data_IF_419953417298
#
_entry.id   IF_419953417298
#
_cell.length_a   1.000
_cell.length_b   1.000
_cell.length_c   1.000
_cell.angle_alpha   90.00
_cell.angle_beta   90.00
_cell.angle_gamma   90.00
#
_symmetry.space_group_name_H-M   'P 1'
#
loop_
_entity.id
_entity.type
_entity.pdbx_description
1 polymer ?
#
# COMPACT_ATOMS: atom_id res chain seq x y z
N UNK A 1 -14.46 24.73 15.10
CA UNK A 1 -12.97 24.27 14.25
C UNK A 1 -12.84 23.27 14.20
N UNK A 2 -13.21 22.40 14.71
CA UNK A 2 -12.35 20.72 14.58
C UNK A 2 -12.47 20.56 12.77
N UNK A 3 -13.97 20.45 12.09
CA UNK A 3 -14.17 19.59 11.04
C UNK A 3 -13.13 20.37 9.87
N UNK A 4 -12.34 21.88 10.67
CA UNK A 4 -11.93 22.15 9.44
C UNK A 4 -10.46 21.84 9.40
N UNK A 5 -10.07 21.82 10.27
CA UNK A 5 -8.71 21.21 10.83
C UNK A 5 -8.51 19.63 10.18
N UNK A 6 -9.21 18.66 10.72
CA UNK A 6 -9.56 17.38 9.95
C UNK A 6 -9.90 17.59 8.18
N UNK A 7 -10.21 18.60 7.45
CA UNK A 7 -9.88 19.00 6.15
C UNK A 7 -8.55 19.35 5.72
N UNK A 8 -7.57 19.95 6.58
CA UNK A 8 -5.93 20.07 6.26
C UNK A 8 -5.16 18.94 7.60
N UNK A 9 -5.45 18.03 6.39
CA UNK A 9 -4.79 16.71 7.34
C UNK A 9 -3.11 16.93 6.65
N UNK A 10 -1.93 16.96 7.43
CA UNK A 10 -0.92 16.83 7.28
C UNK A 10 -0.09 15.81 6.50
N UNK A 11 -1.08 14.89 6.40
CA UNK A 11 -0.29 13.41 5.02
C UNK A 11 -0.30 13.59 3.72
N UNK A 12 -1.40 14.52 2.86
CA UNK A 12 -2.08 14.58 1.51
C UNK A 12 -1.33 16.07 1.25
N UNK A 13 -0.93 16.80 2.50
CA UNK A 13 -0.03 18.05 2.18
C UNK A 13 1.72 17.82 1.75
N UNK A 14 1.91 17.12 2.93
CA UNK A 14 3.25 16.30 2.99
C UNK A 14 3.47 15.53 1.88
N UNK A 15 2.62 15.00 1.24
CA UNK A 15 2.81 14.27 -0.02
C UNK A 15 2.92 14.71 -1.24
N UNK A 16 2.06 16.08 -1.23
CA UNK A 16 1.88 17.12 -2.44
C UNK A 16 3.54 17.60 -2.33
N UNK A 17 3.61 17.96 -1.30
CA UNK A 17 4.73 18.63 -1.02
C UNK A 17 6.27 17.49 -2.10
N UNK A 18 6.23 16.65 -1.21
CA UNK A 18 7.08 15.28 -1.18
C UNK A 18 7.14 15.17 -2.81
N UNK A 19 6.12 15.05 -3.49
CA UNK A 19 6.06 15.09 -5.02
C UNK A 19 6.34 16.28 -6.24
N UNK A 20 6.13 17.69 -5.65
CA UNK A 20 6.44 18.23 -5.92
C UNK A 20 7.94 18.71 -6.24
N UNK A 21 8.58 18.72 -5.14
CA UNK A 21 10.22 18.73 -4.73
C UNK A 21 10.58 17.64 -5.85
N UNK A 22 10.31 16.03 -5.69
CA UNK A 22 10.57 15.42 -6.90
C UNK A 22 10.76 15.78 -8.18
N UNK A 23 9.59 16.69 -8.58
CA UNK A 23 9.33 17.06 -9.70
C UNK A 23 10.54 17.95 -10.19
N UNK A 24 10.65 18.76 -9.30
CA UNK A 24 11.35 19.65 -9.04
C UNK A 24 13.24 19.62 -9.34
N UNK A 25 13.22 18.14 -8.72
CA UNK A 25 14.72 17.71 -8.90
C UNK A 25 14.71 17.38 -10.27
N UNK A 26 13.47 16.63 -11.10
CA UNK A 26 13.51 16.20 -12.11
C UNK A 26 13.74 17.57 -13.30
N UNK A 27 13.01 18.21 -13.14
CA UNK A 27 13.17 19.52 -14.22
C UNK A 27 14.89 20.14 -13.69
N UNK A 28 14.97 20.09 -12.88
CA UNK A 28 16.44 20.73 -12.88
C UNK A 28 17.69 19.69 -13.35
N UNK A 29 17.42 18.29 -13.08
CA UNK A 29 18.42 17.32 -13.70
C UNK A 29 18.42 17.61 -15.24
N UNK A 30 16.59 18.15 -16.07
CA UNK A 30 16.60 17.77 -17.21
C UNK A 30 17.74 18.97 -18.29
N UNK A 31 16.88 19.95 -17.21
CA UNK A 31 17.64 21.41 -17.72
C UNK A 31 19.56 21.48 -18.04
N UNK A 32 20.34 20.56 -16.51
CA UNK A 32 21.50 20.54 -16.69
C UNK A 32 21.83 19.65 -17.43
N UNK A 33 20.59 18.47 -18.49
CA UNK A 33 21.33 17.49 -18.89
C UNK A 33 21.80 16.18 -18.04
N UNK A 34 21.85 16.42 -16.88
CA UNK A 34 21.73 15.13 -15.79
C UNK A 34 21.12 13.68 -15.73
N UNK A 35 21.64 12.75 -16.38
CA UNK A 35 20.81 11.24 -16.15
C UNK A 35 20.02 11.61 -14.64
N UNK A 36 20.61 11.97 -13.59
CA UNK A 36 19.44 11.91 -12.04
C UNK A 36 18.08 12.46 -12.52
N UNK A 37 17.86 12.93 -13.25
CA UNK A 37 15.89 13.31 -13.01
C UNK A 37 15.00 11.72 -13.56
N UNK A 38 16.00 10.83 -14.40
CA UNK A 38 15.42 10.00 -14.05
C UNK A 38 14.68 8.96 -13.04
N UNK A 39 15.64 9.08 -11.70
CA UNK A 39 15.42 8.46 -10.61
C UNK A 39 14.05 9.31 -9.67
N UNK A 40 14.10 10.60 -9.74
CA UNK A 40 12.62 11.15 -9.08
C UNK A 40 11.28 11.40 -9.76
N UNK A 41 11.61 10.67 -11.29
CA UNK A 41 10.30 10.73 -12.21
C UNK A 41 9.93 9.11 -11.49
N UNK A 42 10.95 8.49 -11.65
CA UNK A 42 10.51 6.88 -11.55
C UNK A 42 9.75 6.69 -10.27
N UNK A 43 10.47 7.65 -9.31
CA UNK A 43 9.83 7.50 -8.03
C UNK A 43 8.32 8.49 -7.80
N UNK A 44 8.46 8.95 -8.30
CA UNK A 44 7.04 9.93 -8.62
C UNK A 44 5.93 9.05 -9.33
N UNK A 45 6.18 8.52 -10.20
CA UNK A 45 5.23 7.28 -11.36
C UNK A 45 4.97 6.24 -9.86
N UNK A 46 5.52 5.87 -8.85
CA UNK A 46 5.52 4.75 -8.43
C UNK A 46 4.56 5.49 -7.39
N UNK A 47 5.36 6.41 -6.50
CA UNK A 47 4.38 6.59 -5.22
C UNK A 47 2.86 7.14 -5.22
N UNK A 48 2.94 8.15 -6.23
CA UNK A 48 1.67 9.16 -6.50
C UNK A 48 0.29 8.21 -6.91
N UNK A 49 0.26 7.40 -7.75
CA UNK A 49 -0.63 6.07 -7.59
C UNK A 49 -0.89 4.99 -6.63
N UNK A 50 0.43 5.03 -6.33
CA UNK A 50 -0.18 3.77 -4.93
C UNK A 50 -0.88 4.70 -3.72
N UNK A 51 0.01 5.68 -3.42
CA UNK A 51 -0.71 7.02 -2.35
C UNK A 51 -2.67 6.90 -2.69
N UNK A 52 -2.72 7.09 -3.98
CA UNK A 52 -3.84 7.72 -4.72
C UNK A 52 -5.03 6.41 -3.95
N UNK A 53 -4.33 4.94 -4.78
CA UNK A 53 -5.11 3.86 -4.67
C UNK A 53 -5.71 4.17 -2.79
N UNK A 54 -4.20 4.19 -2.35
CA UNK A 54 -4.70 4.28 -0.40
C UNK A 54 -5.64 4.75 0.06
N UNK A 55 -5.74 6.46 -0.52
CA UNK A 55 -6.83 6.85 0.21
C UNK A 55 -7.68 6.66 -0.53
N UNK A 56 -8.76 6.08 -1.72
CA UNK A 56 -9.65 5.45 -2.16
C UNK A 56 -9.92 4.09 -1.12
N UNK A 57 -9.35 3.36 -1.05
CA UNK A 57 -9.40 2.21 -0.51
C UNK A 57 -10.07 2.55 0.97
N UNK A 58 -8.83 3.00 1.41
CA UNK A 58 -9.23 3.69 3.32
C UNK A 58 -10.22 4.42 3.09
N UNK A 59 -10.56 5.28 2.25
CA UNK A 59 -12.08 5.84 2.58
C UNK A 59 -13.54 5.30 1.77
N UNK A 60 -12.83 4.37 1.03
CA UNK A 60 -14.25 3.30 0.65
C UNK A 60 -14.32 2.48 1.49
N UNK A 61 -13.61 1.72 2.37
CA UNK A 61 -13.42 0.99 3.78
C UNK A 61 -14.26 1.84 4.85
N UNK A 62 -14.56 3.19 4.75
CA UNK A 62 -15.55 4.13 5.89
C UNK A 62 -15.49 4.77 6.49
N UNK A 63 -13.45 4.68 6.64
CA UNK A 63 -13.03 5.81 7.33
C UNK A 63 -12.74 7.24 7.37
N UNK A 64 -12.83 7.98 8.36
CA UNK A 64 -13.41 9.30 8.31
C UNK A 64 -11.65 10.11 7.88
N UNK A 65 -10.46 8.94 8.26
CA UNK A 65 -9.61 10.05 8.37
C UNK A 65 -8.68 9.43 6.95
N UNK A 66 -7.71 10.80 7.03
CA UNK A 66 -6.75 10.34 5.71
C UNK A 66 -5.42 9.14 6.28
N UNK A 67 -5.57 8.71 5.14
CA UNK A 67 -3.98 7.54 5.27
C UNK A 67 -2.74 8.05 5.92
N UNK A 68 -2.17 7.70 7.27
CA UNK A 68 -0.82 8.24 7.42
C UNK A 68 -0.10 7.62 6.74
N UNK A 69 0.92 8.30 6.00
CA UNK A 69 2.17 8.47 5.42
C UNK A 69 3.12 8.11 5.92
N UNK A 70 3.55 6.87 5.80
CA UNK A 70 4.49 6.09 6.28
C UNK A 70 5.71 5.76 5.20
N UNK A 71 7.12 5.59 5.85
CA UNK A 71 7.72 4.97 4.81
C UNK A 71 7.43 3.57 4.40
N UNK A 72 6.86 3.04 4.79
CA UNK A 72 5.99 1.66 4.54
C UNK A 72 5.11 1.76 3.17
N UNK A 73 4.46 3.22 3.36
CA UNK A 73 3.59 3.37 1.92
C UNK A 73 4.61 3.77 0.78
N UNK A 74 6.06 4.20 0.79
CA UNK A 74 6.94 4.19 0.17
C UNK A 74 8.04 2.90 -0.45
N UNK A 75 7.97 1.75 0.64
CA UNK A 75 8.76 0.98 0.13
C UNK A 75 7.53 -0.14 0.26
N UNK A 76 6.93 -0.38 -1.44
CA UNK A 76 6.23 -1.03 -2.54
C UNK A 76 6.35 -2.29 -2.26
N UNK A 77 6.52 -2.52 -1.00
CA UNK A 77 6.34 -4.37 -1.10
C UNK A 77 5.10 -4.68 -0.90
N UNK A 78 4.48 -4.17 -0.35
CA UNK A 78 2.75 -4.28 0.16
C UNK A 78 1.55 -4.05 -0.17
N UNK A 79 1.77 -3.44 -1.06
CA UNK A 79 0.44 -3.89 -2.30
C UNK A 79 0.89 -4.03 -3.77
N UNK A 80 0.58 -4.78 -4.24
CA UNK A 80 1.26 -5.51 -5.83
C UNK A 80 0.21 -4.95 -6.39
N UNK A 81 -1.09 -4.32 -6.10
CA UNK A 81 -2.06 -3.39 -6.87
C UNK A 81 -1.65 -2.08 -7.22
N UNK A 82 -0.95 -1.54 -6.30
CA UNK A 82 -0.65 -0.45 -6.88
C UNK A 82 0.54 -0.39 -7.66
N UNK A 83 1.42 -0.95 -7.69
CA UNK A 83 3.17 -1.21 -8.30
C UNK A 83 2.13 -1.37 -9.55
N UNK A 84 1.39 -2.36 -9.79
CA UNK A 84 0.46 -2.69 -11.29
C UNK A 84 0.01 -1.84 -11.80
N UNK A 85 -0.87 -0.91 -10.76
CA UNK A 85 -1.56 0.16 -11.47
C UNK A 85 -0.64 1.08 -12.22
N UNK A 86 0.55 1.66 -11.24
CA UNK A 86 1.66 2.47 -11.41
C UNK A 86 2.54 2.30 -13.26
N UNK A 87 2.44 1.10 -13.19
CA UNK A 87 2.97 0.18 -14.47
C UNK A 87 2.44 0.83 -15.92
N UNK A 88 0.76 0.49 -15.24
CA UNK A 88 -0.40 1.01 -16.38
C UNK A 88 -0.17 2.01 -16.74
N UNK A 89 -0.56 2.80 -15.82
CA UNK A 89 0.04 4.51 -15.78
C UNK A 89 1.29 5.34 -16.74
N UNK A 90 1.91 4.53 -16.22
CA UNK A 90 3.41 4.63 -17.02
C UNK A 90 3.29 3.99 -18.31
N UNK A 91 2.47 3.28 -18.92
CA UNK A 91 2.43 2.68 -19.72
C UNK A 91 1.28 3.31 -21.08
N UNK A 92 0.22 3.85 -20.02
CA UNK A 92 -0.94 4.56 -21.30
C UNK A 92 -0.29 6.44 -21.46
N UNK A 93 1.12 6.41 -20.24
CA UNK A 93 1.51 7.98 -20.93
C UNK A 93 2.73 7.45 -21.61
N UNK A 94 3.11 6.92 -21.65
CA UNK A 94 4.00 6.16 -22.74
C UNK A 94 3.60 6.18 -24.30
N UNK A 95 2.73 5.68 -24.19
CA UNK A 95 1.74 5.29 -25.51
C UNK A 95 0.83 6.89 -26.00
N UNK A 96 0.21 7.41 -24.77
CA UNK A 96 0.24 9.22 -25.30
C UNK A 96 1.23 9.99 -26.16
N UNK A 97 2.71 9.83 -25.07
CA UNK A 97 3.85 10.40 -26.11
C UNK A 97 3.67 10.11 -27.27
N UNK A 98 4.05 9.04 -27.54
CA UNK A 98 4.20 8.56 -28.74
C UNK A 98 3.19 8.80 -30.00
N UNK A 99 1.96 8.71 -29.25
CA UNK A 99 1.17 8.90 -30.72
C UNK A 99 1.04 10.32 -30.74
N UNK A 100 1.10 11.27 -29.45
CA UNK A 100 1.74 12.99 -29.84
C UNK A 100 2.73 13.13 -30.91
N UNK A 101 4.03 12.29 -30.43
CA UNK A 101 5.10 12.53 -31.33
C UNK A 101 5.07 11.92 -32.84
N UNK A 102 4.73 11.18 -33.16
CA UNK A 102 4.19 10.24 -34.40
C UNK A 102 3.07 11.39 -35.02
N UNK A 103 2.64 12.50 -34.36
CA UNK A 103 1.31 13.06 -35.67
C UNK A 103 0.23 12.46 -34.91
N UNK A 104 -0.20 11.41 -34.38
CA UNK A 104 -1.57 10.95 -34.03
C UNK A 104 -2.48 11.41 -32.91
N UNK A 105 -2.33 13.05 -33.37
CA UNK A 105 -3.27 14.19 -32.36
C UNK A 105 -4.42 13.54 -31.78
N UNK A 106 -5.49 13.25 -32.90
CA UNK A 106 -6.75 13.05 -32.86
C UNK A 106 -7.09 11.44 -31.89
N UNK A 107 -6.46 10.38 -32.20
CA UNK A 107 -6.12 9.22 -31.78
C UNK A 107 -5.43 9.48 -29.87
N UNK A 108 -4.59 10.03 -29.81
CA UNK A 108 -4.49 10.38 -28.42
C UNK A 108 -5.60 11.51 -27.54
N UNK A 109 -6.07 12.41 -28.09
CA UNK A 109 -6.73 12.92 -27.78
C UNK A 109 -8.33 11.83 -27.18
N UNK A 110 -8.35 10.90 -28.49
CA UNK A 110 -9.60 10.19 -28.19
C UNK A 110 -9.22 9.29 -26.79
N UNK A 111 -8.22 8.36 -26.69
CA UNK A 111 -7.35 7.80 -25.77
C UNK A 111 -7.44 8.14 -23.96
N UNK A 112 -6.97 9.40 -24.41
CA UNK A 112 -7.05 10.54 -23.36
C UNK A 112 -8.48 10.60 -22.94
N UNK A 113 -9.83 11.05 -23.34
CA UNK A 113 -10.96 11.27 -22.96
C UNK A 113 -11.17 10.15 -22.49
N UNK A 114 -11.35 8.64 -23.91
CA UNK A 114 -11.75 7.86 -22.84
C UNK A 114 -11.60 7.15 -21.62
N UNK A 115 -10.18 7.44 -21.23
CA UNK A 115 -8.97 7.09 -20.23
C UNK A 115 -9.93 7.92 -18.87
N UNK A 116 -10.10 9.29 -19.33
CA UNK A 116 -10.65 10.48 -18.25
C UNK A 116 -12.12 10.00 -17.76
N UNK A 117 -12.77 9.52 -18.83
CA UNK A 117 -13.84 9.27 -18.55
C UNK A 117 -14.28 7.52 -17.73
N UNK A 118 -13.36 6.66 -18.06
CA UNK A 118 -13.63 5.33 -17.51
C UNK A 118 -12.65 5.27 -16.06
N UNK A 119 -11.45 6.31 -16.11
CA UNK A 119 -11.29 5.90 -14.36
C UNK A 119 -11.10 6.10 -13.38
N UNK A 120 -12.50 7.05 -13.08
CA UNK A 120 -12.97 7.05 -11.88
C UNK A 120 -13.25 5.44 -11.38
N UNK A 121 -14.14 4.59 -12.59
CA UNK A 121 -14.71 3.32 -11.83
C UNK A 121 -13.81 2.32 -12.31
N UNK A 122 -12.94 2.33 -12.66
CA UNK A 122 -11.57 1.60 -13.06
C UNK A 122 -10.85 1.95 -11.43
N UNK A 123 -10.59 2.96 -11.02
CA UNK A 123 -10.46 2.97 -9.61
C UNK A 123 -10.95 3.01 -8.36
N UNK A 124 -12.60 2.79 -8.79
CA UNK A 124 -12.97 2.30 -7.51
C UNK A 124 -13.67 1.09 -7.93
N UNK A 125 -13.33 0.03 -8.78
CA UNK A 125 -13.12 -1.18 -8.92
C UNK A 125 -11.78 -1.87 -8.20
N UNK A 126 -10.65 -1.30 -8.57
CA UNK A 126 -9.76 -1.79 -8.32
C UNK A 126 -9.40 -1.71 -6.69
N UNK A 127 -9.90 -0.48 -6.12
CA UNK A 127 -9.57 -0.62 -5.02
C UNK A 127 -10.86 -1.15 -3.82
N UNK A 128 -11.99 -1.91 -4.81
CA UNK A 128 -12.68 -2.79 -3.90
C UNK A 128 -12.40 -4.20 -4.24
N UNK A 129 -11.91 -5.00 -5.63
CA UNK A 129 -11.69 -5.83 -5.94
C UNK A 129 -10.17 -6.39 -5.81
N UNK A 130 -9.42 -5.62 -5.69
CA UNK A 130 -8.03 -5.74 -5.96
C UNK A 130 -7.16 -6.64 -6.82
N UNK A 131 -8.51 -6.78 -8.02
CA UNK A 131 -8.25 -7.48 -9.43
C UNK A 131 -8.35 -6.64 -10.72
N UNK A 132 -7.06 -6.44 -11.28
CA UNK A 132 -6.74 -5.71 -12.61
C UNK A 132 -7.78 -6.09 -13.73
N UNK A 133 -8.01 -7.72 -13.91
CA UNK A 133 -8.50 -8.35 -14.99
C UNK A 133 -10.42 -8.00 -14.37
N UNK A 134 -10.83 -7.96 -13.39
CA UNK A 134 -12.12 -7.33 -13.35
C UNK A 134 -12.06 -5.31 -13.63
N UNK A 135 -11.14 -5.12 -12.91
CA UNK A 135 -10.96 -3.42 -13.56
C UNK A 135 -10.68 -2.79 -14.51
N UNK A 136 -10.30 -3.76 -15.13
CA UNK A 136 -9.64 -3.29 -16.63
C UNK A 136 -10.81 -3.61 -17.63
N UNK A 137 -12.10 -4.75 -17.45
CA UNK A 137 -13.31 -5.56 -17.81
C UNK A 137 -13.99 -3.97 -18.46
N UNK A 138 -14.12 -3.46 -19.48
CA UNK A 138 -14.93 -2.29 -20.22
C UNK A 138 -16.23 -2.56 -19.39
N UNK A 139 -17.22 -3.63 -19.71
CA UNK A 139 -18.43 -3.95 -19.04
C UNK A 139 -18.73 -4.07 -17.68
N UNK A 140 -17.57 -4.34 -16.53
CA UNK A 140 -17.86 -3.93 -15.22
C UNK A 140 -17.49 -2.19 -15.38
N UNK A 141 -16.59 -1.65 -15.63
CA UNK A 141 -16.19 -0.40 -15.49
C UNK A 141 -17.17 0.39 -15.86
N UNK A 142 -18.33 0.07 -16.66
CA UNK A 142 -19.33 0.87 -17.25
C UNK A 142 -20.63 0.16 -16.44
N UNK A 143 -20.67 -0.90 -15.82
CA UNK A 143 -21.50 -1.56 -14.10
C UNK A 143 -20.82 -0.33 -12.96
N UNK A 144 -19.93 0.26 -12.75
CA UNK A 144 -19.59 0.60 -12.06
C UNK A 144 -19.71 1.83 -12.00
N UNK A 145 -19.89 2.50 -13.17
CA UNK A 145 -20.28 3.83 -13.14
C UNK A 145 -21.62 3.91 -13.50
N UNK A 146 -22.51 3.39 -13.36
CA UNK A 146 -23.64 2.82 -13.42
C UNK A 146 -24.33 2.83 -11.68
N UNK A 147 -23.63 2.00 -11.78
CA UNK A 147 -23.57 1.95 -10.07
C UNK A 147 -23.35 2.56 -8.70
N UNK A 148 -22.66 3.41 -9.36
CA UNK A 148 -22.23 4.82 -8.45
C UNK A 148 -23.07 5.99 -8.73
N UNK A 149 -23.93 5.71 -9.97
CA UNK A 149 -24.81 6.84 -9.91
C UNK A 149 -24.78 8.41 -10.15
N UNK A 150 -25.54 9.60 -9.62
CA UNK A 150 -25.05 10.57 -10.05
C UNK A 150 -23.47 11.37 -9.16
N UNK A 151 -23.10 10.10 -8.21
CA UNK A 151 -21.84 10.18 -7.58
C UNK A 151 -20.81 10.19 -8.78
N UNK A 152 -21.29 9.37 -9.48
CA UNK A 152 -19.96 8.87 -10.73
C UNK A 152 -19.66 10.49 -11.68
N UNK A 153 -20.77 11.85 -11.55
CA UNK A 153 -20.13 13.08 -12.00
C UNK A 153 -19.19 13.97 -11.01
N UNK A 154 -19.91 13.58 -9.61
CA UNK A 154 -18.82 13.95 -8.93
C UNK A 154 -17.36 13.84 -9.15
N UNK A 155 -17.11 12.60 -8.93
CA UNK A 155 -15.78 12.21 -9.49
C UNK A 155 -15.43 12.72 -10.80
N UNK A 156 -16.48 12.60 -11.78
CA UNK A 156 -15.48 12.59 -13.00
C UNK A 156 -14.81 14.68 -13.37
N UNK A 157 -15.98 15.15 -12.44
CA UNK A 157 -15.67 16.75 -12.22
C UNK A 157 -14.32 16.88 -11.69
N UNK A 158 -14.29 16.07 -10.34
CA UNK A 158 -12.89 16.30 -9.62
C UNK A 158 -11.81 16.03 -10.16
N UNK A 159 -11.77 15.04 -11.10
CA UNK A 159 -10.76 14.76 -12.34
C UNK A 159 -10.71 15.96 -13.23
N UNK A 160 -11.71 16.61 -13.99
CA UNK A 160 -11.15 17.25 -14.24
C UNK A 160 -11.23 18.65 -14.31
N UNK A 161 -11.21 19.21 -12.98
CA UNK A 161 -10.88 20.52 -12.08
C UNK A 161 -9.06 20.01 -12.17
N UNK A 162 -8.88 18.78 -11.51
CA UNK A 162 -7.25 18.41 -11.30
C UNK A 162 -6.40 18.76 -12.85
N UNK A 163 -7.36 18.24 -14.22
CA UNK A 163 -6.83 18.58 -15.57
C UNK A 163 -6.82 19.68 -15.77
N UNK A 164 -7.62 20.86 -14.90
CA UNK A 164 -7.80 21.91 -15.19
C UNK A 164 -6.81 22.86 -14.63
N UNK A 165 -6.33 22.40 -13.37
CA UNK A 165 -5.35 23.09 -12.38
C UNK A 165 -3.92 22.70 -13.05
N UNK A 166 -4.23 21.43 -13.20
CA UNK A 166 -2.77 21.15 -13.86
C UNK A 166 -2.30 21.65 -15.24
N UNK A 167 -3.45 21.97 -16.19
CA UNK A 167 -2.79 23.35 -17.24
C UNK A 167 -2.82 24.38 -17.36
N UNK A 168 -3.41 24.80 -16.10
CA UNK A 168 -2.99 26.43 -15.75
C UNK A 168 -1.78 26.56 -15.26
N UNK A 169 -1.51 25.26 -14.31
CA UNK A 169 0.21 25.32 -13.70
C UNK A 169 1.31 25.60 -15.21
N UNK A 170 0.76 24.42 -16.21
CA UNK A 170 2.19 24.41 -17.19
C UNK A 170 1.80 25.64 -17.91
N UNK A 171 0.64 26.35 -17.98
CA UNK A 171 0.75 27.56 -19.00
C UNK A 171 1.58 28.78 -18.31
N UNK A 172 1.35 28.57 -16.67
CA UNK A 172 2.09 29.83 -16.06
C UNK A 172 3.54 29.71 -16.00
N UNK A 173 3.88 28.37 -16.29
CA UNK A 173 4.86 27.54 -16.24
C UNK A 173 6.08 28.11 -14.07
N UNK A 174 5.03 28.26 -13.72
CA UNK A 174 5.08 28.57 -12.48
C UNK A 174 5.41 27.49 -11.16
N UNK A 175 6.46 26.69 -11.10
CA UNK A 175 6.65 25.93 -9.94
C UNK A 175 5.68 25.72 -8.65
N UNK A 176 5.16 26.72 -8.05
CA UNK A 176 4.57 26.60 -6.54
C UNK A 176 3.19 26.24 -6.96
N UNK A 177 2.60 25.91 -8.50
CA UNK A 177 1.30 25.22 -8.61
C UNK A 177 1.11 23.68 -8.40
N UNK A 178 2.34 22.84 -8.73
CA UNK A 178 2.51 21.74 -8.86
C UNK A 178 2.04 21.36 -7.26
N UNK A 179 2.41 21.37 -5.89
CA UNK A 179 1.91 21.17 -4.94
C UNK A 179 0.39 21.08 -4.82
N UNK A 180 -0.55 21.95 -5.76
CA UNK A 180 -1.80 22.33 -5.41
C UNK A 180 -2.14 21.56 -6.48
N UNK A 181 -1.47 20.78 -7.91
CA UNK A 181 -2.35 19.60 -8.69
C UNK A 181 -2.41 18.43 -8.15
N UNK A 182 -1.19 18.03 -6.91
CA UNK A 182 -1.14 16.60 -6.75
C UNK A 182 -1.83 16.86 -5.53
N UNK A 183 -2.16 17.62 -4.96
CA UNK A 183 -3.52 18.10 -3.33
C UNK A 183 -4.74 17.88 -3.84
N UNK A 184 -4.97 18.52 -5.44
CA UNK A 184 -6.27 18.38 -5.65
C UNK A 184 -6.61 16.64 -6.34
N UNK A 185 -5.18 16.01 -6.80
CA UNK A 185 -5.48 14.80 -7.44
C UNK A 185 -5.36 14.21 -6.12
N UNK A 186 -5.12 14.20 -4.95
CA UNK A 186 -5.50 13.07 -3.70
C UNK A 186 -6.83 13.70 -3.04
N UNK A 187 -7.41 14.92 -3.27
CA UNK A 187 -8.80 15.30 -2.85
C UNK A 187 -9.80 14.37 -3.67
N UNK A 188 -9.26 14.13 -5.21
CA UNK A 188 -10.49 13.53 -5.83
C UNK A 188 -10.08 11.88 -5.83
N UNK A 189 -9.08 11.39 -4.60
CA UNK A 189 -9.12 10.11 -4.90
C UNK A 189 -9.88 10.24 -3.38
N UNK A 190 -10.02 10.89 -2.49
CA UNK A 190 -10.94 10.86 -1.47
C UNK A 190 -12.58 11.18 -1.85
N UNK A 191 -12.34 12.12 -2.67
CA UNK A 191 -14.01 12.08 -3.34
C UNK A 191 -14.57 10.76 -3.88
N UNK A 192 -13.81 10.04 -4.99
CA UNK A 192 -13.80 8.59 -5.43
C UNK A 192 -14.52 7.73 -4.19
N UNK A 193 -13.55 7.74 -3.54
CA UNK A 193 -13.51 6.40 -2.29
C UNK A 193 -14.85 7.05 -1.45
N UNK A 194 -15.40 7.98 -1.25
CA UNK A 194 -16.22 8.58 -0.85
C UNK A 194 -18.02 8.32 -1.27
N UNK A 195 -17.30 8.28 -2.78
CA UNK A 195 -18.74 7.95 -4.01
C UNK A 195 -19.23 6.55 -3.90
N UNK A 196 -17.66 5.71 -3.37
CA UNK A 196 -17.69 4.27 -3.14
C UNK A 196 -18.21 3.86 -2.55
N UNK A 197 -17.96 4.52 -1.09
CA UNK A 197 -18.61 4.06 0.46
C UNK A 197 -19.77 4.34 0.48
N UNK A 198 -20.18 5.24 -0.24
CA UNK A 198 -22.04 5.93 -0.37
C UNK A 198 -22.85 4.84 -1.03
N UNK A 199 -22.09 4.59 -2.02
CA UNK A 199 -22.52 3.50 -3.30
C UNK A 199 -22.67 2.07 -2.89
N UNK A 200 -21.48 1.50 -2.11
CA UNK A 200 -21.30 -0.23 -1.87
C UNK A 200 -22.00 -0.67 -2.22
N UNK A 201 -23.30 -0.61 -1.43
CA UNK A 201 -24.71 -1.60 -1.99
C UNK A 201 -24.82 -1.84 -3.09
N UNK A 202 -24.76 -1.01 -4.06
CA UNK A 202 -24.99 -1.20 -5.78
C UNK A 202 -23.95 -1.89 -6.15
N UNK A 203 -22.59 -1.12 -5.67
CA UNK A 203 -21.80 -1.90 -6.41
C UNK A 203 -21.08 -3.66 -5.81
N UNK A 204 -22.06 -3.77 -5.32
CA UNK A 204 -21.94 -5.24 -4.74
C UNK A 204 -20.95 -5.39 -3.90
N UNK A 205 -20.43 -3.94 -3.04
CA UNK A 205 -19.42 -4.59 -1.88
C UNK A 205 -19.74 -4.47 -0.93
N UNK A 206 -19.47 -5.90 -0.24
CA UNK A 206 -20.19 -6.37 1.09
C UNK A 206 -19.41 -5.00 2.30
N UNK A 207 -20.53 -4.64 2.96
CA UNK A 207 -20.35 -3.58 4.04
C UNK A 207 -18.92 -3.91 4.77
N UNK A 208 -18.09 -3.20 5.56
CA UNK A 208 -16.97 -3.67 6.24
C UNK A 208 -17.33 -4.90 7.12
N UNK A 209 -16.83 -5.41 6.62
CA UNK A 209 -16.63 -7.15 7.66
C UNK A 209 -16.84 -6.80 9.04
N UNK A 210 -17.62 -7.62 10.06
CA UNK A 210 -17.78 -7.18 11.28
C UNK A 210 -16.15 -6.89 11.91
N UNK A 211 -16.21 -6.41 13.38
CA UNK A 211 -14.79 -6.04 13.80
C UNK A 211 -13.76 -7.42 13.70
N UNK A 212 -14.64 -8.51 13.72
CA UNK A 212 -14.11 -9.73 14.15
C UNK A 212 -13.44 -10.01 12.30
N UNK A 213 -13.87 -9.78 11.21
CA UNK A 213 -13.47 -10.09 9.90
C UNK A 213 -12.57 -8.65 9.67
N UNK A 214 -12.33 -8.12 10.41
CA UNK A 214 -11.49 -6.68 10.23
C UNK A 214 -9.44 -7.18 11.12
N UNK A 215 -10.58 -7.82 11.89
CA UNK A 215 -9.60 -8.25 13.24
C UNK A 215 -8.77 -9.33 12.73
N UNK A 216 -9.58 -10.39 11.72
CA UNK A 216 -9.04 -11.84 11.20
C UNK A 216 -8.07 -11.11 9.76
N UNK A 217 -8.59 -10.13 8.98
CA UNK A 217 -7.38 -9.58 7.98
C UNK A 217 -6.20 -9.18 8.67
N UNK A 218 -6.54 -8.18 9.82
CA UNK A 218 -5.31 -7.93 10.29
C UNK A 218 -4.15 -8.74 10.80
N UNK A 219 -4.74 -10.05 11.47
CA UNK A 219 -4.04 -11.09 11.70
C UNK A 219 -3.15 -11.44 10.65
N UNK A 220 -4.40 -11.93 9.41
CA UNK A 220 -3.78 -12.42 8.27
C UNK A 220 -2.31 -11.74 7.54
N UNK A 221 -2.91 -10.56 7.82
CA UNK A 221 -1.37 -9.14 7.40
C UNK A 221 -0.08 -9.80 8.18
N UNK A 222 -0.30 -9.32 9.58
CA UNK A 222 0.44 -9.61 10.30
C UNK A 222 1.24 -10.69 9.98
N UNK A 223 0.46 -11.84 9.92
CA UNK A 223 0.88 -13.60 9.50
C UNK A 223 1.88 -13.60 8.42
N UNK A 224 1.77 -12.51 7.26
CA UNK A 224 2.66 -12.51 6.21
C UNK A 224 4.02 -11.89 6.33
N UNK A 225 3.83 -10.79 7.39
CA UNK A 225 4.82 -10.05 7.61
C UNK A 225 5.77 -11.10 8.70
N UNK A 226 5.71 -11.71 9.57
CA UNK A 226 6.18 -12.16 10.56
C UNK A 226 6.91 -13.51 9.66
N UNK A 227 5.39 -14.17 8.41
CA UNK A 227 6.38 -15.18 8.06
C UNK A 227 7.31 -14.79 6.57
N UNK A 228 7.50 -13.53 6.77
CA UNK A 228 8.58 -12.71 5.43
C UNK A 228 9.74 -12.73 6.36
N UNK A 229 9.78 -12.69 7.54
CA UNK A 229 10.44 -12.35 8.80
C UNK A 229 11.49 -13.68 8.49
N UNK A 230 10.62 -14.71 9.00
CA UNK A 230 11.07 -16.19 9.43
C UNK A 230 11.94 -16.61 7.81
N UNK A 231 11.23 -16.69 6.83
CA UNK A 231 11.65 -17.22 5.40
C UNK A 231 13.31 -16.62 5.42
N UNK A 232 13.67 -15.29 5.88
CA UNK A 232 14.84 -14.35 6.06
C UNK A 232 15.63 -14.98 7.27
N UNK A 233 15.41 -15.07 8.43
CA UNK A 233 15.80 -15.67 9.21
C UNK A 233 16.67 -17.41 8.73
N UNK A 234 15.37 -18.02 8.51
CA UNK A 234 15.82 -19.38 7.96
C UNK A 234 17.01 -19.31 7.04
N UNK A 235 16.90 -18.40 6.27
CA UNK A 235 17.99 -17.97 5.09
C UNK A 235 19.74 -18.13 5.92
N UNK A 236 19.49 -17.26 6.88
CA UNK A 236 20.77 -17.48 7.66
C UNK A 236 20.79 -18.75 8.65
N UNK A 237 20.08 -19.60 8.79
CA UNK A 237 19.98 -20.30 10.21
C UNK A 237 20.62 -21.62 8.93
N UNK A 238 20.51 -21.93 7.83
CA UNK A 238 20.87 -22.83 6.58
C UNK A 238 22.11 -22.47 6.06
N UNK A 239 22.62 -21.72 6.60
CA UNK A 239 24.48 -20.82 6.00
C UNK A 239 24.80 -21.05 7.17
N UNK A 240 24.41 -21.72 8.60
CA UNK A 240 24.97 -21.83 9.47
C UNK A 240 25.37 -20.82 10.39
N UNK A 241 24.78 -19.57 10.40
CA UNK A 241 24.69 -18.39 10.79
C UNK A 241 23.29 -18.48 12.16
N UNK A 242 23.16 -19.28 13.13
CA UNK A 242 21.98 -19.52 13.64
C UNK A 242 22.06 -17.73 14.83
N UNK A 243 23.04 -17.42 15.10
CA UNK A 243 22.76 -16.22 15.82
C UNK A 243 22.72 -15.21 15.11
N UNK A 244 22.83 -15.15 13.94
CA UNK A 244 22.32 -13.75 12.83
C UNK A 244 20.63 -14.54 12.62
N UNK A 245 20.25 -15.58 12.52
CA UNK A 245 18.95 -15.86 12.39
C UNK A 245 18.26 -15.09 13.98
N UNK A 246 18.47 -15.78 14.73
CA UNK A 246 18.38 -15.37 15.87
C UNK A 246 18.12 -13.65 16.32
N UNK A 247 19.23 -13.05 16.05
CA UNK A 247 18.76 -12.07 16.47
C UNK A 247 18.20 -10.90 15.02
N UNK A 248 18.09 -11.43 14.37
CA UNK A 248 17.04 -11.01 13.11
C UNK A 248 15.65 -10.99 13.45
N UNK A 249 15.31 -12.15 14.10
CA UNK A 249 13.71 -12.55 14.76
C UNK A 249 13.54 -11.37 16.15
N UNK A 250 14.33 -11.47 17.45
CA UNK A 250 14.25 -10.65 18.30
C UNK A 250 14.32 -9.35 17.69
N UNK A 251 15.29 -8.65 16.77
CA UNK A 251 15.11 -7.21 16.34
C UNK A 251 13.43 -6.98 15.66
N UNK A 252 13.05 -7.79 15.29
CA UNK A 252 11.91 -7.70 14.81
C UNK A 252 10.68 -7.97 16.28
N UNK A 253 10.67 -9.04 16.95
CA UNK A 253 9.61 -8.88 18.31
C UNK A 253 10.15 -7.08 18.60
N UNK A 254 10.92 -7.18 19.23
CA UNK A 254 11.22 -5.79 19.74
C UNK A 254 10.17 -4.69 19.41
N UNK A 255 10.00 -4.86 17.88
CA UNK A 255 9.31 -3.81 17.37
C UNK A 255 7.67 -4.00 17.43
N UNK A 256 7.21 -5.29 17.69
CA UNK A 256 5.90 -5.78 17.56
C UNK A 256 4.79 -5.77 18.42
N UNK A 257 3.93 -5.05 18.69
CA UNK A 257 3.10 -4.45 19.42
C UNK A 257 2.83 -5.65 20.72
N UNK A 258 2.43 -6.50 20.58
CA UNK A 258 2.62 -8.21 20.78
C UNK A 258 3.51 -8.72 21.19
N UNK A 259 4.48 -8.45 21.87
CA UNK A 259 5.67 -9.05 22.07
C UNK A 259 5.49 -10.87 22.28
N UNK A 260 4.43 -11.13 23.34
CA UNK A 260 4.52 -12.33 23.87
C UNK A 260 3.36 -13.17 22.62
N UNK A 261 3.28 -12.79 21.87
CA UNK A 261 2.30 -13.00 21.06
C UNK A 261 3.33 -13.51 19.71
N UNK A 262 3.95 -12.75 19.16
CA UNK A 262 5.16 -12.52 18.36
C UNK A 262 5.78 -13.99 19.07
N UNK A 263 6.81 -13.52 19.64
CA UNK A 263 7.50 -14.88 20.36
C UNK A 263 6.77 -16.47 20.11
N UNK A 264 5.61 -16.74 20.47
CA UNK A 264 5.22 -17.86 21.12
C UNK A 264 4.62 -18.10 19.43
N UNK A 265 4.22 -17.33 18.80
CA UNK A 265 3.82 -17.46 17.09
C UNK A 265 5.07 -17.96 16.16
N UNK A 266 6.50 -17.38 16.11
CA UNK A 266 7.63 -17.78 15.59
C UNK A 266 8.06 -18.61 16.36
N UNK A 267 8.35 -19.17 17.44
CA UNK A 267 8.31 -20.14 18.06
C UNK A 267 7.86 -21.60 17.11
N UNK A 268 6.39 -21.78 16.79
CA UNK A 268 5.55 -22.39 16.53
C UNK A 268 5.98 -22.85 14.95
N UNK A 269 6.16 -21.93 14.33
CA UNK A 269 6.73 -21.68 12.98
C UNK A 269 8.37 -22.22 12.96
N UNK A 270 9.12 -22.14 13.60
CA UNK A 270 10.45 -21.95 13.95
C UNK A 270 10.28 -24.06 13.73
N UNK A 271 9.46 -24.68 14.97
CA UNK A 271 9.67 -25.32 14.91
C UNK A 271 9.38 -26.79 13.85
N UNK A 272 9.00 -26.27 12.64
CA UNK A 272 8.81 -26.74 11.46
C UNK A 272 9.93 -26.72 10.68
N UNK A 273 11.17 -26.23 10.96
CA UNK A 273 12.36 -26.01 10.25
C UNK A 273 13.44 -27.65 10.59
N UNK A 274 14.05 -27.79 9.83
CA UNK A 274 14.91 -29.31 9.26
C UNK A 274 15.92 -28.62 10.68
N UNK A 275 16.68 -28.10 11.18
CA UNK A 275 17.42 -27.56 11.84
C UNK A 275 16.61 -27.51 13.39
N UNK A 276 16.75 -28.24 14.50
CA UNK A 276 16.04 -27.72 15.65
C UNK A 276 16.65 -27.31 16.49
N UNK A 277 18.29 -26.59 15.80
CA UNK A 277 19.20 -25.85 17.39
C UNK A 277 18.69 -24.72 17.34
N UNK A 278 18.53 -23.89 16.01
CA UNK A 278 18.14 -22.45 16.52
C UNK A 278 16.02 -22.69 16.99
N UNK A 279 15.52 -23.55 16.64
CA UNK A 279 14.53 -23.68 17.24
C UNK A 279 14.41 -23.75 18.93
N UNK A 280 15.70 -24.93 19.17
CA UNK A 280 15.20 -25.15 20.86
C UNK A 280 16.16 -24.02 20.97
N UNK A 281 17.22 -23.19 20.95
CA UNK A 281 17.58 -22.05 21.37
C UNK A 281 16.88 -21.19 21.95
N UNK A 282 15.72 -20.78 20.75
CA UNK A 282 14.99 -19.81 21.21
C UNK A 282 14.04 -20.02 21.85
N UNK A 283 13.54 -20.96 21.85
CA UNK A 283 12.74 -21.63 22.57
C UNK A 283 13.06 -21.42 24.63
N UNK A 284 14.46 -21.73 24.80
CA UNK A 284 15.20 -21.49 25.85
C UNK A 284 14.67 -20.51 26.62
N UNK A 285 15.38 -19.44 25.37
CA UNK A 285 15.30 -17.95 25.86
C UNK A 285 13.94 -17.38 25.96
N UNK A 286 12.88 -17.63 25.22
CA UNK A 286 11.05 -17.56 25.46
C UNK A 286 10.83 -18.56 27.16
N UNK A 287 11.20 -19.30 27.57
CA UNK A 287 10.93 -19.76 28.74
C UNK A 287 11.55 -18.89 29.62
N UNK A 288 12.94 -18.09 29.36
CA UNK A 288 13.61 -17.24 30.36
C UNK A 288 12.68 -15.63 30.50
N UNK A 289 12.58 -15.52 29.44
CA UNK A 289 11.64 -14.09 28.99
C UNK A 289 10.15 -14.64 29.54
N UNK A 290 9.49 -15.31 29.68
CA UNK A 290 8.18 -16.12 30.42
C UNK A 290 8.38 -15.98 32.06
N UNK A 291 9.33 -16.03 32.84
CA UNK A 291 9.81 -16.49 33.90
C UNK A 291 10.04 -14.98 34.09
N UNK A 292 10.58 -13.89 33.62
CA UNK A 292 10.91 -12.92 33.81
C UNK A 292 9.42 -11.82 34.20
N UNK A 293 8.91 -12.29 33.44
CA UNK A 293 7.51 -11.13 33.22
C UNK A 293 6.55 -12.53 33.73
N UNK A 294 6.38 -12.96 34.34
CA UNK A 294 5.51 -13.78 35.46
C UNK A 294 4.56 -14.82 34.25
N UNK A 295 4.63 -15.15 33.36
CA UNK A 295 3.82 -15.92 32.50
C UNK A 295 4.24 -17.35 32.66
N UNK A 296 4.08 -17.87 33.77
CA UNK A 296 4.08 -19.54 33.95
C UNK A 296 3.70 -20.50 33.15
N UNK A 297 2.37 -20.25 33.00
CA UNK A 297 1.65 -21.21 32.05
C UNK A 297 1.73 -20.48 30.67
N UNK A 298 2.40 -19.72 30.26
CA UNK A 298 2.95 -19.81 28.37
C UNK A 298 4.74 -20.84 28.63
N UNK A 299 5.07 -20.38 29.80
CA UNK A 299 6.49 -21.15 30.05
C UNK A 299 6.43 -22.50 30.59
N UNK A 300 5.67 -23.05 30.65
CA UNK A 300 5.00 -24.47 31.23
C UNK A 300 4.87 -24.76 29.58
N UNK A 301 4.19 -24.42 28.86
CA UNK A 301 3.62 -25.01 27.50
C UNK A 301 4.54 -25.02 26.49
N UNK A 302 5.15 -23.65 27.03
CA UNK A 302 6.92 -23.87 25.60
C UNK A 302 7.71 -24.93 26.36
N UNK A 303 7.57 -25.50 27.49
CA UNK A 303 8.71 -26.05 27.76
C UNK A 303 8.04 -27.98 27.56
N UNK A 304 6.62 -27.80 27.95
CA UNK A 304 5.96 -29.52 27.41
C UNK A 304 6.46 -29.36 25.50
N UNK A 305 6.78 -28.73 24.85
CA UNK A 305 6.59 -28.64 23.31
C UNK A 305 8.27 -28.79 23.11
N UNK A 306 9.48 -28.76 24.20
CA UNK A 306 10.91 -28.78 24.05
C UNK A 306 10.81 -30.30 24.07
N UNK A 307 10.53 -30.73 25.52
CA UNK A 307 10.42 -32.15 25.84
C UNK A 307 10.18 -33.04 24.65
N UNK A 308 8.74 -32.67 24.00
CA UNK A 308 8.13 -33.76 23.39
C UNK A 308 9.27 -33.52 21.51
N UNK A 309 10.06 -32.32 21.58
CA UNK A 309 10.87 -32.66 20.51
C UNK A 309 12.15 -33.45 21.07
N UNK A 310 12.40 -33.60 21.89
CA UNK A 310 13.63 -34.47 22.23
C UNK A 310 13.13 -35.74 22.02
N UNK A 311 11.95 -36.07 22.99
CA UNK A 311 11.72 -37.24 22.51
C UNK A 311 11.15 -38.03 21.22
N UNK A 312 11.16 -37.16 20.20
CA UNK A 312 11.11 -37.98 18.78
C UNK A 312 12.56 -37.46 18.22
N UNK A 313 13.27 -36.99 18.62
CA UNK A 313 14.82 -36.68 18.00
C UNK A 313 15.38 -37.90 18.46
N UNK A 314 15.22 -38.58 19.20
CA UNK A 314 16.42 -39.32 19.95
C UNK A 314 17.82 -39.31 20.75
N UNK A 315 17.56 -37.89 21.41
CA UNK A 315 18.63 -37.52 21.58
C UNK A 315 18.43 -37.41 22.81
#
# INVERSE_FOLDING_TARGET
MSRLAELICPSPVIMAIVVAFLLAVAEYGMYWHLPIWVLPVLYMFWITPNYFLEIVEHRALGNSSWPVFSLETLVAGRNQTGVVFSVLVLVLAGILVLLFYAGYDAIAWLLLVDFMLTFPAIVALLAVTREFSVALNPGKALAAALGMGAGYWLCLISVALVLAIALIAEAQRVFYWYPLVFYALFWSAWITGSVVYTRRRSLGVHAPKSPEALAERARGELEVVRRGILNHAYSFATRGNRRGALQHIEGYIASDEDTTEARLWMLNEMMRWEDKAAPLEFANRLIEYCRQHDLEAEAAHVQLRIDHLQDRSGV
#
